data_IF_335602843551
#
_entry.id   IF_335602843551
#
_cell.length_a   1.000
_cell.length_b   1.000
_cell.length_c   1.000
_cell.angle_alpha   90.00
_cell.angle_beta   90.00
_cell.angle_gamma   90.00
#
_symmetry.space_group_name_H-M   'P 1'
#
loop_
_entity.id
_entity.type
_entity.pdbx_description
1 polymer ?
#
# COMPACT_ATOMS: atom_id res chain seq x y z
N UNK A 1 4.05 -33.17 -2.11
CA UNK A 1 4.52 -32.05 -1.69
C UNK A 1 3.90 -30.76 -2.07
N UNK A 2 3.15 -30.10 -1.61
CA UNK A 2 2.52 -28.65 -1.93
C UNK A 2 4.04 -27.79 -1.61
N UNK A 3 4.80 -27.30 -2.45
CA UNK A 3 5.31 -26.47 -2.10
C UNK A 3 4.58 -24.57 -1.75
N UNK A 4 4.71 -24.69 -0.73
CA UNK A 4 4.48 -23.28 -0.03
C UNK A 4 4.94 -22.35 -0.82
N UNK A 5 4.00 -21.91 -2.18
CA UNK A 5 4.66 -20.67 -2.62
C UNK A 5 4.58 -19.54 -1.33
N UNK A 6 6.00 -18.84 -0.87
CA UNK A 6 6.48 -18.21 0.04
C UNK A 6 5.84 -16.66 -0.55
N UNK A 7 4.74 -16.52 -0.55
CA UNK A 7 4.62 -14.59 -1.25
C UNK A 7 5.75 -13.64 -0.85
N UNK A 8 6.14 -13.46 0.17
CA UNK A 8 7.03 -12.27 0.70
C UNK A 8 8.23 -13.21 1.21
N UNK A 9 9.71 -12.76 0.82
CA UNK A 9 10.60 -12.64 1.29
C UNK A 9 11.22 -11.44 1.05
N UNK A 10 12.09 -11.23 2.99
CA UNK A 10 12.77 -9.55 3.56
C UNK A 10 14.15 -10.44 4.44
N UNK A 11 14.77 -9.98 3.65
CA UNK A 11 16.02 -9.84 4.50
C UNK A 11 17.21 -8.40 4.21
N UNK A 12 16.62 -7.58 4.87
CA UNK A 12 17.41 -6.13 4.75
C UNK A 12 18.29 -5.52 5.86
N UNK A 13 19.09 -4.74 5.70
CA UNK A 13 19.55 -4.11 6.45
C UNK A 13 19.77 -2.78 5.94
N UNK A 14 19.22 -1.25 6.92
CA UNK A 14 19.73 -0.44 6.74
C UNK A 14 20.20 0.69 7.87
N UNK A 15 21.23 1.28 7.36
CA UNK A 15 21.60 2.13 8.60
C UNK A 15 20.83 3.92 8.45
N UNK A 16 20.04 4.02 9.63
CA UNK A 16 19.65 5.00 9.99
C UNK A 16 20.46 6.05 10.79
N UNK A 17 20.21 7.10 11.19
CA UNK A 17 21.09 8.48 11.60
C UNK A 17 21.51 7.50 13.39
N UNK A 18 20.37 7.08 13.79
CA UNK A 18 20.57 6.81 15.12
C UNK A 18 20.50 4.99 15.74
N UNK A 19 20.41 4.26 14.59
CA UNK A 19 20.30 2.83 14.51
C UNK A 19 20.04 2.04 13.01
N UNK A 20 20.78 0.67 13.13
CA UNK A 20 20.38 0.52 12.23
C UNK A 20 19.62 -1.07 12.21
N UNK A 21 18.70 -0.70 11.09
CA UNK A 21 17.42 -1.35 10.92
C UNK A 21 17.75 -3.05 10.44
N UNK A 22 17.73 -4.05 10.99
CA UNK A 22 17.89 -4.63 10.72
C UNK A 22 16.69 -5.92 10.43
N UNK A 23 15.89 -6.79 9.16
CA UNK A 23 15.07 -7.15 9.79
C UNK A 23 14.56 -8.39 8.19
N UNK A 24 14.18 -9.63 9.24
CA UNK A 24 14.73 -10.69 8.69
C UNK A 24 12.75 -11.43 8.33
N UNK A 25 12.49 -11.42 7.88
CA UNK A 25 10.75 -12.53 7.69
C UNK A 25 10.31 -12.90 6.26
N UNK A 26 9.77 -13.94 6.75
CA UNK A 26 8.80 -14.73 5.29
C UNK A 26 7.51 -14.62 5.86
N UNK A 27 6.21 -14.15 4.28
CA UNK A 27 4.90 -13.99 4.85
C UNK A 27 5.14 -14.69 3.19
N UNK A 28 3.77 -15.91 4.06
CA UNK A 28 3.10 -16.64 2.90
C UNK A 28 1.36 -15.66 2.21
N UNK A 29 0.79 -16.42 1.50
CA UNK A 29 -0.55 -15.85 0.94
C UNK A 29 -1.26 -15.35 2.79
N UNK A 30 -1.95 -14.31 2.01
CA UNK A 30 -3.03 -13.97 3.50
C UNK A 30 -2.58 -12.69 4.22
N UNK A 31 -3.12 -12.27 5.27
CA UNK A 31 -2.69 -11.38 6.36
C UNK A 31 -1.16 -11.42 7.08
N UNK A 32 0.04 -10.71 7.00
CA UNK A 32 0.71 -11.28 8.18
C UNK A 32 0.67 -9.43 8.93
N UNK A 33 0.92 -9.46 9.96
CA UNK A 33 1.20 -8.72 10.82
C UNK A 33 2.44 -8.05 11.10
N UNK A 34 3.04 -6.85 10.84
CA UNK A 34 4.59 -6.72 11.41
C UNK A 34 4.29 -5.95 13.01
N UNK A 35 4.83 -6.26 14.18
CA UNK A 35 4.70 -5.99 15.31
C UNK A 35 5.58 -5.14 15.78
N UNK A 36 5.98 -4.28 16.77
CA UNK A 36 6.79 -3.60 17.38
C UNK A 36 6.71 -2.08 17.94
N UNK A 37 7.39 -1.78 18.80
CA UNK A 37 7.36 -0.86 19.56
C UNK A 37 7.71 0.66 18.59
N UNK A 38 7.24 1.53 18.72
CA UNK A 38 6.91 2.85 17.92
C UNK A 38 8.81 3.38 17.54
N UNK A 39 9.26 3.36 16.41
CA UNK A 39 10.29 4.16 16.25
C UNK A 39 11.20 2.81 15.70
N UNK A 40 10.90 1.37 15.71
CA UNK A 40 11.33 0.15 15.68
C UNK A 40 11.77 -0.40 14.17
N UNK A 41 11.43 0.64 13.48
CA UNK A 41 11.34 0.59 11.89
C UNK A 41 10.61 -0.02 11.28
N UNK A 42 9.20 0.12 11.56
CA UNK A 42 8.27 -0.96 10.91
C UNK A 42 8.06 -0.26 9.47
N UNK A 43 7.53 0.94 9.77
CA UNK A 43 7.42 1.87 8.16
C UNK A 43 9.01 2.25 7.58
N UNK A 44 9.53 2.23 7.72
CA UNK A 44 10.75 1.79 7.01
C UNK A 44 10.84 0.52 5.91
N UNK A 45 10.80 -0.90 6.73
CA UNK A 45 10.40 -1.98 6.30
C UNK A 45 9.68 -2.02 5.06
N UNK A 46 8.55 -1.33 5.77
CA UNK A 46 7.35 -1.16 4.44
C UNK A 46 7.34 -0.36 3.24
N UNK A 47 8.30 0.55 3.34
CA UNK A 47 9.20 1.52 2.28
C UNK A 47 10.03 0.79 1.53
N UNK A 48 10.95 0.15 2.01
CA UNK A 48 12.04 -1.04 1.54
C UNK A 48 11.46 -1.81 0.52
N UNK A 49 10.20 -2.45 0.89
CA UNK A 49 9.49 -3.16 0.44
C UNK A 49 8.93 -2.52 -1.00
N UNK A 50 8.09 -1.73 -0.69
CA UNK A 50 7.50 -0.59 -1.77
C UNK A 50 8.63 0.08 -2.90
N UNK A 51 10.04 -0.43 -2.76
CA UNK A 51 11.13 0.77 -3.33
C UNK A 51 10.77 2.23 -3.24
N UNK A 52 10.75 2.61 -2.67
CA UNK A 52 10.56 4.04 -1.70
C UNK A 52 11.50 4.22 -1.28
N UNK A 53 12.52 3.52 -0.29
CA UNK A 53 13.45 3.25 0.14
C UNK A 53 14.17 2.39 -0.26
N UNK A 54 15.95 2.71 -0.32
CA UNK A 54 16.50 1.46 -0.38
C UNK A 54 17.28 1.08 0.51
N UNK A 55 17.57 -0.21 0.51
CA UNK A 55 18.05 -0.94 1.80
C UNK A 55 19.53 -0.59 1.16
N UNK A 56 20.41 -0.63 2.06
CA UNK A 56 21.76 -1.18 2.35
C UNK A 56 22.50 -1.95 1.61
N UNK A 57 22.00 -3.54 2.38
CA UNK A 57 22.22 -4.40 1.59
C UNK A 57 20.84 -5.54 1.86
N UNK A 58 21.11 -6.52 1.43
CA UNK A 58 20.00 -7.64 1.38
C UNK A 58 19.20 -7.76 0.21
N UNK A 59 17.76 -8.55 0.41
CA UNK A 59 17.47 -9.26 -0.36
C UNK A 59 15.64 -9.09 0.12
N UNK A 60 15.19 -8.68 -0.91
CA UNK A 60 13.69 -8.91 -1.18
C UNK A 60 12.85 -9.64 -2.31
N UNK A 61 12.29 -10.50 -2.06
CA UNK A 61 11.21 -10.73 -3.05
C UNK A 61 9.81 -11.11 -2.74
N UNK A 62 9.15 -11.20 -3.79
CA UNK A 62 7.36 -10.85 -4.33
C UNK A 62 7.18 -12.11 -4.88
N UNK A 63 6.73 -13.40 -4.74
CA UNK A 63 6.07 -14.51 -5.63
C UNK A 63 7.15 -14.22 -6.74
N UNK A 64 8.14 -15.02 -6.33
CA UNK A 64 9.40 -15.29 -7.10
C UNK A 64 10.08 -14.52 -8.25
N UNK A 65 10.11 -12.88 -7.99
CA UNK A 65 10.09 -11.70 -8.42
C UNK A 65 11.12 -11.18 -7.59
N UNK A 66 12.33 -10.84 -8.00
CA UNK A 66 12.98 -10.20 -7.03
C UNK A 66 13.17 -8.38 -7.33
N UNK A 67 12.89 -8.00 -6.01
CA UNK A 67 13.09 -6.61 -6.09
C UNK A 67 14.00 -5.76 -5.82
N UNK A 68 14.73 -6.63 -4.77
CA UNK A 68 15.98 -6.41 -4.49
C UNK A 68 16.75 -6.96 -4.15
N UNK A 69 18.26 -6.75 -4.45
CA UNK A 69 19.39 -7.61 -4.50
C UNK A 69 20.44 -6.99 -4.14
N UNK A 70 21.06 -6.82 -3.09
CA UNK A 70 22.69 -6.38 -3.27
C UNK A 70 24.00 -6.59 -3.96
N UNK A 71 23.46 -8.33 -3.49
CA UNK A 71 24.77 -8.86 -4.23
C UNK A 71 24.83 -9.20 -5.89
N UNK A 72 23.81 -8.77 -6.56
CA UNK A 72 23.19 -9.07 -7.73
C UNK A 72 22.98 -7.46 -8.53
N UNK A 73 23.18 -6.75 -7.40
CA UNK A 73 22.70 -5.29 -7.70
C UNK A 73 21.25 -4.87 -8.63
N UNK A 74 20.59 -5.44 -7.92
CA UNK A 74 19.03 -6.05 -8.39
C UNK A 74 18.22 -4.97 -7.71
N UNK A 75 17.65 -3.22 -8.10
CA UNK A 75 17.06 -2.94 -7.65
C UNK A 75 15.52 -1.90 -8.41
N UNK A 76 14.68 -2.66 -8.11
CA UNK A 76 13.40 -2.83 -9.12
C UNK A 76 12.74 -1.24 -8.58
N UNK A 77 12.66 -0.38 -9.69
CA UNK A 77 11.68 0.63 -9.33
C UNK A 77 10.08 0.37 -8.50
N UNK A 78 9.60 1.37 -7.36
CA UNK A 78 8.31 1.06 -6.97
C UNK A 78 7.46 1.00 -8.10
N UNK A 79 7.34 1.36 -9.01
CA UNK A 79 6.21 1.30 -10.14
C UNK A 79 6.41 -0.38 -10.65
N UNK A 80 7.31 -0.94 -10.77
CA UNK A 80 8.44 -2.23 -11.16
C UNK A 80 7.57 -3.01 -10.10
N UNK A 81 7.11 -3.06 -8.74
CA UNK A 81 7.32 -4.05 -7.77
C UNK A 81 5.87 -4.35 -7.75
N UNK A 82 5.25 -3.52 -8.17
CA UNK A 82 3.53 -3.91 -8.24
C UNK A 82 2.60 -4.12 -6.63
N UNK A 83 3.20 -3.25 -5.95
CA UNK A 83 2.87 -2.96 -4.49
C UNK A 83 2.31 -2.09 -4.23
N UNK A 84 0.97 -2.14 -3.40
CA UNK A 84 0.03 -1.04 -3.08
C UNK A 84 1.06 -0.40 -1.57
N UNK A 85 1.52 0.93 -1.42
CA UNK A 85 1.70 1.42 -0.26
C UNK A 85 0.72 2.62 0.71
N UNK A 86 -0.21 2.17 1.89
CA UNK A 86 -1.07 3.08 2.46
C UNK A 86 -0.25 3.90 3.10
N UNK A 87 0.22 5.08 3.51
CA UNK A 87 1.11 5.87 4.05
C UNK A 87 0.13 6.27 5.22
N UNK A 88 1.02 6.37 6.89
CA UNK A 88 -0.09 6.68 7.68
C UNK A 88 -0.53 8.23 7.36
N UNK A 89 -0.44 9.02 6.39
CA UNK A 89 -0.94 10.45 5.76
C UNK A 89 -1.76 9.86 4.75
N UNK A 90 -2.15 9.37 4.43
CA UNK A 90 -2.80 9.10 3.02
C UNK A 90 -2.21 9.20 2.12
N UNK A 91 -1.09 9.94 1.53
CA UNK A 91 -0.74 10.77 0.80
C UNK A 91 -1.59 10.92 -0.18
N UNK A 92 -2.64 11.52 -0.28
CA UNK A 92 -3.35 11.69 -1.02
C UNK A 92 -2.99 13.28 -1.81
N UNK A 93 -3.24 13.42 -3.39
CA UNK A 93 -2.69 14.44 -3.72
C UNK A 93 -3.87 15.35 -3.12
N UNK A 94 -3.33 17.12 -2.39
CA UNK A 94 -4.18 17.38 -2.03
C UNK A 94 -4.72 18.68 -3.18
N UNK A 95 -4.46 18.84 -4.07
CA UNK A 95 -4.89 19.46 -5.24
C UNK A 95 -5.62 19.03 -6.61
N UNK A 96 -5.96 17.59 -6.11
CA UNK A 96 -6.95 17.04 -7.17
C UNK A 96 -7.89 16.61 -6.02
N UNK A 97 -9.20 16.55 -6.93
CA UNK A 97 -10.12 15.86 -6.95
C UNK A 97 -10.55 14.36 -5.84
N UNK A 98 -11.32 13.83 -5.53
CA UNK A 98 -11.85 12.68 -5.17
C UNK A 98 -11.29 11.49 -6.44
N UNK A 99 -12.25 11.96 -8.00
CA UNK A 99 -12.38 11.69 -8.91
C UNK A 99 -11.08 11.18 -9.55
N UNK A 100 -9.62 12.45 -9.84
CA UNK A 100 -8.72 12.51 -9.81
C UNK A 100 -7.67 11.50 -8.87
N UNK A 101 -7.65 11.36 -7.77
CA UNK A 101 -7.20 10.88 -7.16
C UNK A 101 -7.13 9.21 -7.60
N UNK A 102 -8.25 8.97 -7.56
CA UNK A 102 -8.37 7.19 -8.58
C UNK A 102 -7.95 7.69 -9.75
N UNK A 103 -8.54 8.25 -10.10
CA UNK A 103 -8.05 8.45 -12.17
C UNK A 103 -5.98 8.29 -12.04
N UNK A 104 -5.39 8.66 -10.96
CA UNK A 104 -4.19 8.78 -11.06
C UNK A 104 -3.78 7.24 -10.73
N UNK A 105 -4.45 6.40 -9.76
CA UNK A 105 -4.73 5.25 -9.57
C UNK A 105 -4.07 4.20 -10.93
N UNK A 106 -5.41 4.62 -11.20
CA UNK A 106 -6.10 3.58 -12.95
C UNK A 106 -4.37 3.74 -13.50
N UNK A 107 -4.48 5.30 -14.43
CA UNK A 107 -3.94 5.58 -15.48
C UNK A 107 -1.95 5.19 -15.08
N UNK A 108 -1.96 4.82 -13.73
CA UNK A 108 -0.49 4.65 -13.48
C UNK A 108 0.00 3.02 -14.61
N UNK A 109 -1.13 2.03 -14.94
CA UNK A 109 -1.54 1.35 -15.79
C UNK A 109 -1.55 2.20 -17.20
N UNK A 110 -0.81 1.06 -18.79
CA UNK A 110 -1.61 1.40 -19.99
C UNK A 110 -2.94 1.45 -20.41
N UNK A 111 -3.76 1.88 -19.20
CA UNK A 111 -5.60 1.63 -19.42
C UNK A 111 -5.77 2.88 -20.21
N UNK A 112 -7.20 2.52 -21.04
CA UNK A 112 -7.75 3.17 -21.59
C UNK A 112 -8.74 4.38 -20.88
N UNK A 113 -8.60 5.53 -20.90
CA UNK A 113 -9.42 6.82 -20.31
C UNK A 113 -10.91 6.33 -19.96
N UNK A 114 -11.30 5.85 -21.52
CA UNK A 114 -12.72 5.42 -21.16
C UNK A 114 -13.19 4.27 -20.28
N UNK A 115 -12.20 3.38 -20.27
CA UNK A 115 -12.61 2.10 -19.29
C UNK A 115 -12.13 2.42 -17.84
N UNK A 116 -11.00 3.63 -17.54
CA UNK A 116 -10.44 4.15 -16.29
C UNK A 116 -11.77 4.69 -15.72
N UNK A 117 -12.73 5.88 -16.75
CA UNK A 117 -13.93 6.48 -15.62
C UNK A 117 -14.78 5.77 -15.59
N UNK A 118 -14.97 4.56 -15.99
CA UNK A 118 -16.17 3.66 -15.88
C UNK A 118 -15.60 2.27 -14.29
N UNK A 119 -14.54 2.21 -14.52
CA UNK A 119 -13.79 1.81 -13.04
C UNK A 119 -13.83 2.89 -11.74
N UNK A 120 -13.49 4.04 -11.91
CA UNK A 120 -13.86 5.13 -11.11
C UNK A 120 -15.07 5.22 -10.64
N UNK A 121 -16.07 4.62 -11.38
CA UNK A 121 -17.36 4.78 -11.07
C UNK A 121 -17.89 4.01 -10.11
N UNK A 122 -17.25 2.79 -10.40
CA UNK A 122 -17.38 1.14 -9.67
C UNK A 122 -16.50 1.57 -8.05
N UNK A 123 -15.43 1.99 -8.79
CA UNK A 123 -14.56 2.02 -7.01
C UNK A 123 -15.39 3.42 -6.10
N UNK A 124 -15.78 3.97 -6.78
CA UNK A 124 -17.01 5.09 -6.27
C UNK A 124 -17.88 4.76 -5.38
N UNK A 125 -18.68 3.75 -6.11
CA UNK A 125 -19.69 3.38 -5.10
C UNK A 125 -19.21 1.85 -4.04
N UNK A 126 -18.10 1.10 -4.04
CA UNK A 126 -17.15 0.24 -3.47
C UNK A 126 -16.47 0.64 -2.48
N UNK A 127 -16.27 2.17 -2.60
CA UNK A 127 -15.58 2.21 -1.19
C UNK A 127 -17.19 3.49 -0.72
N UNK A 128 -17.80 3.44 -0.90
CA UNK A 128 -18.83 5.05 -0.58
C UNK A 128 -18.63 6.00 -0.48
N UNK A 129 -18.10 6.54 -1.94
CA UNK A 129 -17.92 7.72 -2.03
C UNK A 129 -18.10 9.14 -3.39
N UNK A 130 -19.73 8.18 -3.52
CA UNK A 130 -20.22 8.41 -4.13
C UNK A 130 -20.73 10.19 -3.58
N UNK A 131 -21.16 10.86 -4.71
CA UNK A 131 -21.35 12.40 -4.64
C UNK A 131 -20.38 12.96 -3.93
N UNK A 132 -19.20 12.36 -4.04
CA UNK A 132 -17.55 12.97 -3.22
C UNK A 132 -16.75 13.56 -4.58
N UNK A 133 -17.53 13.09 -5.64
CA UNK A 133 -16.11 13.22 -6.78
C UNK A 133 -15.26 14.20 -7.11
N UNK A 134 -16.07 15.34 -7.08
CA UNK A 134 -15.96 16.67 -6.52
C UNK A 134 -14.93 17.27 -5.81
N UNK A 135 -15.39 16.81 -4.39
CA UNK A 135 -14.15 17.04 -3.32
C UNK A 135 -13.07 16.86 -3.37
N UNK A 136 -12.29 17.47 -2.88
CA UNK A 136 -10.70 17.74 -2.38
C UNK A 136 -10.24 17.17 -1.01
N UNK A 137 -9.22 16.45 -0.47
CA UNK A 137 -9.30 16.21 0.15
C UNK A 137 -9.34 16.57 1.60
N UNK A 138 -8.59 18.52 1.54
CA UNK A 138 -9.13 19.29 2.45
C UNK A 138 -10.78 19.09 2.56
N UNK A 139 -11.28 18.78 2.22
CA UNK A 139 -13.15 18.83 2.21
C UNK A 139 -13.95 17.54 3.07
N UNK A 140 -12.32 16.35 3.08
CA UNK A 140 -12.99 15.20 3.27
C UNK A 140 -12.54 14.74 4.67
N UNK A 141 -13.24 13.87 5.48
CA UNK A 141 -13.16 13.30 6.84
C UNK A 141 -11.81 12.68 6.58
N UNK A 142 -11.18 12.03 8.08
CA UNK A 142 -10.10 11.36 8.24
C UNK A 142 -10.41 10.04 7.35
N UNK A 143 -11.65 9.17 7.70
CA UNK A 143 -12.35 8.20 6.83
C UNK A 143 -12.49 8.25 5.90
N UNK A 144 -13.12 9.35 5.23
CA UNK A 144 -13.52 9.11 3.55
C UNK A 144 -12.09 9.85 2.85
N UNK A 145 -10.93 10.42 3.72
CA UNK A 145 -9.12 10.42 2.87
C UNK A 145 -9.00 8.87 3.05
N UNK A 146 -9.26 8.38 3.65
CA UNK A 146 -8.52 6.95 3.87
C UNK A 146 -9.25 5.96 3.18
N UNK A 147 -10.84 6.05 2.89
CA UNK A 147 -11.42 5.35 1.64
C UNK A 147 -10.76 5.81 0.65
N UNK A 148 -10.80 6.96 0.19
CA UNK A 148 -10.03 7.51 -1.12
C UNK A 148 -8.86 7.22 -1.57
N UNK A 149 -7.42 6.82 -0.46
CA UNK A 149 -5.99 6.64 -0.54
C UNK A 149 -6.36 5.07 -0.81
N UNK A 150 -7.21 4.24 -0.19
CA UNK A 150 -7.88 2.54 -0.42
C UNK A 150 -7.69 2.44 -1.66
N UNK A 151 -8.99 3.04 -1.61
CA UNK A 151 -9.41 3.08 -3.54
C UNK A 151 -8.53 3.52 -4.61
N UNK A 152 -7.37 3.80 -4.25
CA UNK A 152 -6.56 4.61 -5.36
C UNK A 152 -5.30 3.72 -5.45
N UNK A 153 -5.43 2.66 -4.20
CA UNK A 153 -3.95 2.32 -4.55
C UNK A 153 -4.28 0.65 -5.06
N UNK A 154 -5.85 0.31 -4.67
CA UNK A 154 -6.44 -0.92 -4.99
C UNK A 154 -6.84 -0.78 -6.62
N UNK A 155 -7.37 0.52 -7.38
CA UNK A 155 -7.21 0.60 -8.38
C UNK A 155 -6.13 -0.02 -9.26
N UNK A 156 -4.82 0.15 -8.99
CA UNK A 156 -4.02 -0.28 -9.09
C UNK A 156 -3.35 -1.63 -9.82
N UNK A 157 -4.43 -2.55 -8.50
CA UNK A 157 -4.41 -3.96 -8.99
C UNK A 157 -3.73 -4.51 -8.55
N UNK A 158 -2.63 -3.91 -7.39
CA UNK A 158 -1.17 -4.48 -6.71
C UNK A 158 -1.53 -5.97 -6.32
N UNK A 159 -0.55 -6.61 -6.59
CA UNK A 159 0.06 -8.15 -6.15
C UNK A 159 0.30 -7.87 -4.19
N UNK A 160 0.34 -7.21 -4.23
CA UNK A 160 0.58 -7.03 -2.45
C UNK A 160 -0.10 -5.34 -1.97
N UNK A 161 -0.89 -5.80 -0.91
CA UNK A 161 -1.03 -4.24 -0.04
C UNK A 161 -0.32 -4.02 1.21
N UNK A 162 0.36 -3.18 1.46
CA UNK A 162 1.21 -2.48 2.67
C UNK A 162 0.93 -1.71 3.49
N UNK A 163 0.39 -1.87 4.49
CA UNK A 163 -0.51 -0.57 5.35
C UNK A 163 0.00 -0.64 6.56
N UNK A 164 0.63 0.63 6.61
CA UNK A 164 1.50 1.65 7.55
C UNK A 164 0.70 2.09 8.58
N UNK A 165 0.66 1.74 9.74
CA UNK A 165 -0.67 2.11 10.66
C UNK A 165 -1.74 2.57 10.24
N UNK A 166 -2.08 1.99 9.39
CA UNK A 166 -3.87 2.35 9.21
C UNK A 166 -4.98 2.73 9.49
N UNK A 167 -4.89 2.56 10.90
CA UNK A 167 -5.71 2.97 11.68
C UNK A 167 -5.59 3.70 13.12
N UNK A 168 -4.05 4.60 12.95
CA UNK A 168 -3.65 5.17 14.00
C UNK A 168 -4.46 6.36 14.60
N UNK A 169 -5.01 7.15 13.21
CA UNK A 169 -5.35 8.24 13.66
C UNK A 169 -6.70 8.32 14.08
N UNK A 170 -7.67 7.38 14.55
CA UNK A 170 -8.57 7.21 14.28
C UNK A 170 -9.46 6.99 15.48
N UNK A 171 -10.59 7.43 16.09
CA UNK A 171 -11.26 7.05 17.37
C UNK A 171 -11.59 5.50 17.40
N UNK A 172 -11.50 4.98 18.31
CA UNK A 172 -12.35 3.17 18.92
C UNK A 172 -13.38 3.03 17.64
N UNK A 173 -14.11 3.50 17.95
CA UNK A 173 -15.37 3.56 17.15
C UNK A 173 -15.34 3.43 15.38
N UNK A 174 -14.81 4.88 14.89
CA UNK A 174 -14.47 4.49 13.66
C UNK A 174 -13.18 3.39 13.04
N UNK A 175 -12.31 2.89 14.32
CA UNK A 175 -11.48 1.67 13.93
C UNK A 175 -11.88 1.00 13.69
N UNK A 176 -12.97 0.77 14.47
CA UNK A 176 -14.13 -0.77 14.16
C UNK A 176 -14.75 -0.89 12.74
N UNK A 177 -15.51 0.06 12.44
CA UNK A 177 -15.89 0.09 10.89
C UNK A 177 -14.87 0.01 10.20
N UNK A 178 -14.23 0.63 10.34
CA UNK A 178 -13.01 0.54 8.66
C UNK A 178 -12.01 -0.53 8.82
N UNK A 179 -12.29 -0.97 9.83
CA UNK A 179 -11.67 -2.84 10.27
C UNK A 179 -11.86 -3.61 9.33
N UNK A 180 -13.79 -3.50 9.34
CA UNK A 180 -14.58 -4.46 8.92
C UNK A 180 -14.97 -4.02 7.51
N UNK A 181 -14.84 -2.92 6.93
CA UNK A 181 -14.84 -2.76 5.51
C UNK A 181 -13.45 -3.03 4.96
N UNK A 182 -12.31 -2.72 5.52
CA UNK A 182 -11.23 -2.74 4.70
C UNK A 182 -11.33 -4.73 4.85
N UNK A 183 -11.67 -5.62 5.92
CA UNK A 183 -11.34 -7.26 5.59
C UNK A 183 -12.79 -7.50 4.66
N UNK A 184 -13.80 -6.81 4.29
CA UNK A 184 -14.23 -6.98 3.69
C UNK A 184 -14.12 -6.77 1.87
N UNK A 185 -13.28 -5.72 1.65
CA UNK A 185 -12.55 -5.33 0.64
C UNK A 185 -11.24 -6.19 0.46
N UNK A 186 -10.52 -6.74 1.10
CA UNK A 186 -9.22 -7.45 0.92
C UNK A 186 -9.72 -9.15 0.92
N UNK A 187 -11.16 -9.32 1.17
CA UNK A 187 -11.68 -10.95 1.26
C UNK A 187 -11.91 -10.71 -0.81
N UNK A 188 -12.52 -9.95 -1.26
CA UNK A 188 -12.62 -9.98 -2.46
C UNK A 188 -11.58 -9.79 -3.45
N UNK A 189 -9.92 -9.82 -2.61
CA UNK A 189 -9.28 -9.69 -3.25
C UNK A 189 -7.94 -11.10 -3.15
#
# INVERSE_FOLDING_TARGET
WEVETMALRVDICKKLNHFTLKTQFEASEGVTGILGASGCGKSMTLRCIAGIEKPDEGYIELNGKVFYDSKNKINLRPQERHVGLLFQNYALFPNMTVEQNLMAGLLSGEKDRTKARTEVREMLARFELTGLEKYRPSQLSGGQQQRVALARILAYEPEALLLDEPFSAMDTYLREGLRLELSKVLADY
#
